data_IF_023719263629
#
_entry.id   IF_023719263629
#
_cell.length_a   1.000
_cell.length_b   1.000
_cell.length_c   1.000
_cell.angle_alpha   90.00
_cell.angle_beta   90.00
_cell.angle_gamma   90.00
#
_symmetry.space_group_name_H-M   'P 1'
#
loop_
_entity.id
_entity.type
_entity.pdbx_description
1 polymer ?
#
# COMPACT_ATOMS: atom_id res chain seq x y z
N UNK A 1 16.63 57.12 -27.25
CA UNK A 1 16.83 55.86 -26.74
C UNK A 1 16.14 55.32 -25.20
N UNK A 2 14.80 54.15 -25.41
CA UNK A 2 14.48 53.88 -24.32
C UNK A 2 14.12 52.83 -24.86
N UNK A 3 14.75 51.63 -24.42
CA UNK A 3 14.42 50.58 -24.51
C UNK A 3 13.43 49.75 -23.02
N UNK A 4 12.64 49.78 -23.37
CA UNK A 4 11.69 48.95 -22.14
C UNK A 4 12.12 47.52 -21.88
N UNK A 5 12.95 46.68 -21.46
CA UNK A 5 12.64 45.40 -21.40
C UNK A 5 11.82 44.71 -20.05
N UNK A 6 10.50 43.85 -20.73
CA UNK A 6 9.85 43.46 -20.00
C UNK A 6 10.46 42.70 -19.35
N UNK A 7 10.02 42.59 -17.69
CA UNK A 7 10.09 41.20 -16.87
C UNK A 7 9.36 40.57 -17.26
N UNK A 8 10.24 39.55 -17.96
CA UNK A 8 9.44 38.08 -17.69
C UNK A 8 9.30 36.98 -16.84
N UNK A 9 8.99 37.08 -15.77
CA UNK A 9 8.83 36.60 -14.17
C UNK A 9 8.16 35.14 -15.02
N UNK A 10 9.49 34.28 -14.73
CA UNK A 10 8.56 33.06 -15.39
C UNK A 10 8.27 32.34 -14.07
N UNK A 11 7.11 31.70 -14.05
CA UNK A 11 6.10 31.21 -12.85
C UNK A 11 7.18 29.92 -13.20
N UNK A 12 8.06 29.43 -12.29
CA UNK A 12 8.15 27.87 -12.13
C UNK A 12 7.60 27.69 -10.76
N UNK A 13 6.28 27.21 -11.17
CA UNK A 13 5.41 26.74 -10.34
C UNK A 13 4.78 25.60 -10.48
N UNK A 14 5.65 24.77 -9.90
CA UNK A 14 4.85 22.93 -9.58
C UNK A 14 4.81 22.24 -10.58
N UNK A 15 6.06 21.76 -11.17
CA UNK A 15 5.49 20.12 -11.68
C UNK A 15 6.81 19.47 -10.43
N UNK A 16 6.35 19.07 -8.76
CA UNK A 16 6.65 18.61 -7.99
C UNK A 16 7.34 17.13 -8.08
N UNK A 17 7.86 17.09 -9.62
CA UNK A 17 8.42 15.23 -9.63
C UNK A 17 10.05 15.60 -10.13
N UNK A 18 10.96 15.59 -9.12
CA UNK A 18 12.10 15.50 -9.64
C UNK A 18 12.25 14.25 -10.39
N UNK A 19 12.99 13.83 -11.09
CA UNK A 19 13.10 12.50 -11.57
C UNK A 19 13.82 11.36 -11.37
N UNK A 20 14.78 11.90 -10.05
CA UNK A 20 14.96 11.13 -9.02
C UNK A 20 14.28 10.57 -7.65
N UNK A 21 13.22 11.28 -7.41
CA UNK A 21 12.49 10.98 -6.15
C UNK A 21 11.67 10.04 -6.68
N UNK A 22 11.40 8.74 -5.88
CA UNK A 22 10.05 7.62 -5.94
C UNK A 22 8.69 8.34 -5.29
N UNK A 23 9.15 8.48 -3.87
CA UNK A 23 8.08 8.89 -3.35
C UNK A 23 8.46 10.05 -2.02
N UNK A 24 7.56 11.09 -1.33
CA UNK A 24 7.57 11.98 -0.80
C UNK A 24 6.91 11.73 0.38
N UNK A 25 7.51 11.84 1.65
CA UNK A 25 6.72 11.11 2.78
C UNK A 25 7.22 12.51 3.88
N UNK A 26 5.96 13.03 4.30
CA UNK A 26 6.87 14.83 4.70
C UNK A 26 7.96 15.51 4.00
N UNK A 27 8.88 15.54 4.99
CA UNK A 27 10.38 15.82 5.16
C UNK A 27 11.22 14.64 4.12
N UNK A 28 10.78 13.82 4.48
CA UNK A 28 11.35 12.78 4.00
C UNK A 28 11.37 12.17 2.67
N UNK A 29 12.33 11.54 1.78
CA UNK A 29 12.28 11.00 0.41
C UNK A 29 12.56 9.61 -0.22
N UNK A 30 11.91 9.14 -0.61
CA UNK A 30 12.56 7.92 -1.44
C UNK A 30 12.93 7.92 -2.35
N UNK A 31 14.21 7.84 -2.69
CA UNK A 31 15.04 8.37 -4.18
C UNK A 31 14.96 7.03 -4.93
N UNK A 32 15.09 7.17 -6.36
CA UNK A 32 15.44 6.14 -7.35
C UNK A 32 16.68 5.64 -7.02
N UNK A 33 17.81 6.05 -6.59
CA UNK A 33 18.95 5.25 -6.06
C UNK A 33 18.28 4.20 -5.11
N UNK A 34 17.69 4.43 -3.80
CA UNK A 34 17.16 3.71 -3.23
C UNK A 34 16.25 2.68 -3.42
N UNK A 35 15.48 2.76 -4.30
CA UNK A 35 14.79 1.54 -4.91
C UNK A 35 15.91 0.68 -6.02
N UNK A 36 16.71 1.52 -6.62
CA UNK A 36 17.93 0.75 -7.41
C UNK A 36 18.86 -0.13 -6.41
N UNK A 37 18.83 0.32 -5.11
CA UNK A 37 19.73 -0.79 -4.19
C UNK A 37 18.84 -1.83 -3.66
N UNK A 38 17.64 -1.69 -3.28
CA UNK A 38 16.83 -2.64 -3.21
C UNK A 38 17.03 -3.65 -3.90
N UNK A 39 17.02 -3.40 -5.56
CA UNK A 39 16.37 -4.15 -6.86
C UNK A 39 17.92 -5.03 -6.53
N UNK A 40 18.77 -4.09 -6.64
CA UNK A 40 20.10 -4.94 -7.26
C UNK A 40 20.27 -5.83 -5.91
N UNK A 41 20.27 -5.86 -4.89
CA UNK A 41 20.19 -6.65 -3.38
C UNK A 41 19.68 -7.80 -3.45
N UNK A 42 18.10 -7.53 -4.36
CA UNK A 42 17.21 -8.43 -4.46
C UNK A 42 17.90 -9.98 -6.20
N UNK A 43 18.39 -8.87 -7.37
CA UNK A 43 19.16 -9.72 -8.60
C UNK A 43 20.19 -9.86 -8.03
N UNK A 44 21.38 -9.51 -7.08
CA UNK A 44 22.39 -10.30 -6.81
C UNK A 44 22.17 -11.90 -5.75
N UNK A 45 21.23 -11.63 -4.53
CA UNK A 45 20.94 -12.69 -4.63
C UNK A 45 20.42 -13.94 -5.43
N UNK A 46 19.51 -13.48 -6.19
CA UNK A 46 18.84 -14.44 -7.24
C UNK A 46 19.85 -14.99 -8.44
N UNK A 47 21.30 -14.00 -8.83
CA UNK A 47 21.98 -14.20 -9.65
C UNK A 47 21.20 -13.47 -11.02
N UNK A 48 22.39 -13.01 -11.94
CA UNK A 48 21.79 -12.46 -12.93
C UNK A 48 20.63 -13.06 -14.33
N UNK A 49 20.47 -14.11 -13.76
CA UNK A 49 19.99 -15.15 -15.06
C UNK A 49 18.09 -15.49 -14.45
N UNK A 50 17.98 -15.36 -13.57
CA UNK A 50 17.17 -15.53 -13.10
C UNK A 50 15.74 -14.35 -13.16
N UNK A 51 14.76 -14.66 -13.58
CA UNK A 51 13.87 -13.76 -13.04
C UNK A 51 13.38 -12.66 -12.04
N UNK A 52 13.32 -11.87 -12.19
CA UNK A 52 12.82 -11.08 -11.18
C UNK A 52 11.28 -11.44 -10.45
N UNK A 53 11.43 -11.81 -9.55
CA UNK A 53 9.73 -12.15 -8.85
C UNK A 53 9.08 -10.87 -8.34
N UNK A 54 9.79 -9.52 -8.42
CA UNK A 54 9.62 -8.42 -7.90
C UNK A 54 9.66 -7.04 -8.67
N UNK A 55 8.69 -6.06 -9.04
CA UNK A 55 8.60 -4.65 -9.78
C UNK A 55 9.46 -3.64 -8.70
N UNK A 56 10.07 -2.33 -9.46
CA UNK A 56 10.33 -1.55 -9.38
C UNK A 56 8.99 -0.83 -8.02
N UNK A 57 7.91 -1.22 -8.51
CA UNK A 57 7.22 -0.76 -8.58
C UNK A 57 6.24 -1.14 -6.39
N UNK A 58 6.61 -2.19 -6.43
CA UNK A 58 6.44 -3.45 -5.33
C UNK A 58 7.57 -2.85 -4.31
N UNK A 59 8.85 -2.28 -4.97
CA UNK A 59 9.80 -2.05 -3.76
C UNK A 59 9.48 -0.66 -3.54
N UNK A 60 8.55 0.36 -4.36
CA UNK A 60 8.46 1.95 -3.79
C UNK A 60 7.28 1.43 -2.51
N UNK A 61 6.00 0.56 -3.35
CA UNK A 61 5.11 0.05 -2.25
C UNK A 61 5.55 -0.11 -1.22
N UNK A 62 6.55 -1.09 -1.25
CA UNK A 62 6.88 -1.79 0.85
C UNK A 62 8.06 -0.80 1.09
N UNK A 63 8.19 0.29 0.66
CA UNK A 63 9.19 1.51 1.11
C UNK A 63 8.07 2.29 1.64
N UNK A 64 7.07 2.86 1.27
CA UNK A 64 6.45 3.61 1.25
C UNK A 64 5.38 3.13 2.96
N UNK A 65 4.82 2.07 2.49
CA UNK A 65 3.55 0.95 3.14
C UNK A 65 4.84 1.22 4.49
N UNK A 66 6.26 0.64 4.69
CA UNK A 66 7.23 0.59 6.01
C UNK A 66 6.78 1.79 6.46
N UNK A 67 7.01 2.96 6.18
CA UNK A 67 7.14 4.24 6.65
C UNK A 67 5.89 4.78 7.41
N UNK A 68 4.93 4.72 7.11
CA UNK A 68 3.39 4.69 7.08
C UNK A 68 3.48 3.96 8.13
N UNK A 69 3.35 2.49 8.02
CA UNK A 69 2.68 1.23 9.58
C UNK A 69 4.12 1.62 10.43
N UNK A 70 5.29 1.73 10.28
CA UNK A 70 6.24 2.26 11.61
C UNK A 70 5.36 3.18 12.49
N UNK A 71 4.95 4.28 11.73
CA UNK A 71 4.01 5.25 12.72
C UNK A 71 3.19 5.23 13.43
N UNK A 72 2.08 4.46 12.63
CA UNK A 72 1.09 3.76 12.87
C UNK A 72 1.05 2.99 14.20
N UNK A 73 2.34 1.71 14.09
CA UNK A 73 2.52 1.49 15.51
C UNK A 73 3.36 2.00 16.85
N UNK A 74 4.19 2.61 16.18
CA UNK A 74 4.19 3.95 17.39
C UNK A 74 2.90 4.28 17.92
N UNK A 75 1.77 4.85 16.96
CA UNK A 75 0.64 5.23 18.23
C UNK A 75 0.26 4.53 18.88
N UNK A 76 0.10 2.84 18.63
CA UNK A 76 -0.21 1.78 19.29
C UNK A 76 0.48 1.61 20.49
N UNK A 77 2.22 1.43 20.31
CA UNK A 77 3.16 1.46 21.01
C UNK A 77 3.31 -0.15 20.91
N UNK A 78 3.38 -0.52 19.71
CA UNK A 78 3.91 -1.94 19.02
C UNK A 78 5.40 -2.12 18.22
N UNK A 79 6.10 -3.04 18.30
CA UNK A 79 7.34 -3.06 17.14
C UNK A 79 7.20 -4.40 17.09
N UNK A 80 7.83 -4.47 16.05
CA UNK A 80 8.16 -5.72 14.87
C UNK A 80 8.84 -7.03 16.22
N UNK A 81 8.01 -8.39 16.01
CA UNK A 81 7.95 -9.20 16.44
C UNK A 81 9.52 -9.38 16.63
N UNK A 82 10.25 -9.81 17.75
CA UNK A 82 11.82 -10.65 17.59
C UNK A 82 11.94 -11.35 17.09
N UNK A 83 11.12 -12.85 17.23
CA UNK A 83 10.92 -13.93 16.54
C UNK A 83 10.61 -14.14 15.25
N UNK A 84 10.35 -12.65 13.99
CA UNK A 84 9.70 -12.66 13.23
C UNK A 84 11.11 -13.41 12.05
N UNK A 85 9.74 -14.71 11.41
CA UNK A 85 10.69 -15.77 10.99
C UNK A 85 10.47 -14.83 9.39
N UNK A 86 11.93 -14.87 9.04
CA UNK A 86 11.70 -14.23 7.16
C UNK A 86 11.60 -15.20 6.23
N UNK A 87 12.02 -16.48 6.41
CA UNK A 87 11.71 -17.67 5.81
C UNK A 87 10.30 -18.05 4.85
N UNK A 88 9.15 -17.80 5.96
CA UNK A 88 7.47 -17.55 5.14
C UNK A 88 7.42 -16.36 4.59
N UNK A 89 7.89 -15.47 4.50
CA UNK A 89 7.82 -14.04 3.70
C UNK A 89 8.77 -14.46 2.43
N UNK A 90 10.06 -14.63 2.89
CA UNK A 90 10.96 -15.56 1.52
C UNK A 90 10.06 -16.21 0.65
N UNK A 91 9.33 -17.40 0.99
CA UNK A 91 9.05 -18.33 0.33
C UNK A 91 7.71 -17.47 -0.65
N UNK A 92 6.67 -16.49 0.00
CA UNK A 92 5.51 -16.23 -0.52
C UNK A 92 5.95 -15.00 -1.67
N UNK A 93 7.30 -14.29 -1.60
CA UNK A 93 7.76 -13.37 -2.77
C UNK A 93 8.85 -14.05 -3.24
N UNK A 94 9.09 -14.96 -3.20
CA UNK A 94 10.47 -16.33 -3.85
C UNK A 94 11.53 -15.59 -4.23
N UNK A 95 12.28 -14.84 -2.92
CA UNK A 95 13.45 -14.17 -2.90
C UNK A 95 13.53 -15.21 -1.62
N UNK A 96 15.63 -14.61 -1.31
CA UNK A 96 16.37 -15.37 -0.30
C UNK A 96 15.61 -14.20 1.16
N UNK A 97 15.59 -15.29 1.79
CA UNK A 97 15.51 -14.66 2.91
C UNK A 97 15.89 -13.39 3.80
N UNK A 98 17.47 -13.31 3.22
CA UNK A 98 18.58 -12.54 3.48
C UNK A 98 18.21 -11.02 2.41
N UNK A 99 17.13 -11.26 1.69
CA UNK A 99 17.14 -10.11 0.87
C UNK A 99 16.68 -8.99 1.83
N UNK A 100 16.75 -7.71 1.40
CA UNK A 100 16.32 -6.58 2.04
C UNK A 100 14.73 -6.56 1.46
N UNK A 101 14.55 -6.63 0.89
CA UNK A 101 13.27 -6.42 0.14
C UNK A 101 12.51 -7.51 1.09
N UNK A 102 12.96 -8.51 0.86
CA UNK A 102 11.96 -9.81 1.96
C UNK A 102 11.69 -9.45 3.52
N UNK A 103 13.34 -8.75 4.04
CA UNK A 103 13.12 -7.77 5.32
C UNK A 103 12.04 -7.20 5.64
N UNK A 104 11.76 -6.23 4.76
CA UNK A 104 11.31 -5.12 4.55
C UNK A 104 9.81 -5.50 4.46
N UNK A 105 9.34 -6.34 3.71
CA UNK A 105 8.24 -6.83 3.49
C UNK A 105 7.91 -7.61 4.99
N UNK A 106 8.22 -8.63 5.16
CA UNK A 106 8.18 -8.88 6.14
C UNK A 106 8.01 -8.51 7.58
N UNK A 107 8.07 -7.65 8.14
CA UNK A 107 8.28 -6.96 9.42
C UNK A 107 6.97 -5.33 8.63
N UNK A 108 6.79 -5.45 7.54
CA UNK A 108 5.41 -4.27 7.26
C UNK A 108 4.41 -5.26 7.40
N UNK A 109 4.47 -6.46 6.84
CA UNK A 109 3.34 -7.85 7.20
C UNK A 109 3.14 -7.53 8.89
N UNK A 110 4.26 -8.00 9.63
CA UNK A 110 4.24 -8.02 10.95
C UNK A 110 3.72 -7.27 11.34
N UNK A 111 4.22 -5.67 11.75
CA UNK A 111 3.47 -4.51 12.21
C UNK A 111 2.11 -4.37 11.67
N UNK A 112 1.81 -4.51 10.64
CA UNK A 112 0.19 -4.52 10.24
C UNK A 112 -0.86 -4.98 10.83
N UNK A 113 -0.57 -6.58 10.94
CA UNK A 113 -1.08 -7.76 11.79
C UNK A 113 -1.65 -7.55 13.15
N UNK A 114 0.08 -6.83 14.04
CA UNK A 114 0.46 -6.92 15.21
C UNK A 114 -0.54 -5.49 15.38
N UNK A 115 -0.64 -4.28 14.68
CA UNK A 115 -1.29 -3.45 15.33
C UNK A 115 -3.12 -3.57 14.58
N UNK A 116 -3.10 -4.16 13.75
CA UNK A 116 -4.73 -5.18 13.58
C UNK A 116 -5.23 -5.61 14.91
N UNK A 117 -4.43 -6.33 15.18
CA UNK A 117 -5.08 -6.75 16.45
C UNK A 117 -4.95 -6.18 17.82
N UNK A 118 -4.65 -4.83 17.59
CA UNK A 118 -4.60 -4.36 19.16
C UNK A 118 -5.50 -2.93 19.29
N UNK A 119 -6.38 -3.03 17.46
CA UNK A 119 -7.41 -2.23 17.44
C UNK A 119 -8.90 -3.24 18.06
N UNK A 120 -9.59 -2.70 18.68
CA UNK A 120 -10.77 -2.81 18.75
C UNK A 120 -12.00 -1.66 18.87
N UNK A 121 -11.50 -1.46 17.59
CA UNK A 121 -12.81 -0.91 17.44
C UNK A 121 -14.28 -1.12 17.03
N UNK A 122 -15.34 -0.68 17.63
CA UNK A 122 -16.74 -0.81 16.93
C UNK A 122 -17.26 -0.38 16.12
N UNK A 123 -16.60 0.43 15.50
CA UNK A 123 -17.38 1.76 14.55
C UNK A 123 -18.20 0.94 13.50
N UNK A 124 -19.48 1.58 13.35
CA UNK A 124 -20.10 0.56 11.92
C UNK A 124 -19.24 0.83 10.82
N UNK A 125 -19.59 -0.22 10.23
CA UNK A 125 -18.88 -0.35 8.78
C UNK A 125 -20.04 0.58 7.77
N UNK A 126 -19.36 1.51 6.91
CA UNK A 126 -19.92 2.35 6.02
C UNK A 126 -20.70 1.92 4.78
N UNK A 127 -21.37 1.86 3.85
CA UNK A 127 -21.72 1.60 3.15
C UNK A 127 -20.33 1.49 2.12
N UNK A 128 -19.98 2.59 1.41
CA UNK A 128 -18.43 3.14 0.90
C UNK A 128 -17.19 1.73 1.34
N UNK A 129 -17.22 1.13 2.58
CA UNK A 129 -16.41 0.79 2.95
C UNK A 129 -16.93 -0.89 2.53
N UNK A 130 -18.33 -1.27 2.58
CA UNK A 130 -18.71 -2.38 2.27
C UNK A 130 -18.72 -2.78 0.81
N UNK A 131 -18.98 -1.29 -0.26
CA UNK A 131 -18.63 -1.50 -1.62
C UNK A 131 -17.34 -1.98 -2.05
N UNK A 132 -16.44 -1.18 -1.33
CA UNK A 132 -14.40 -1.15 -1.59
C UNK A 132 -14.65 -2.81 -1.73
N UNK A 133 -14.51 -3.29 -0.44
CA UNK A 133 -14.92 -5.01 -0.02
C UNK A 133 -14.90 -5.63 -1.55
N UNK A 134 -16.80 -5.35 -1.60
CA UNK A 134 -16.98 -5.87 -2.63
C UNK A 134 -16.71 -6.27 -3.91
N UNK A 135 -16.30 -5.06 -4.24
CA UNK A 135 -15.51 -4.69 -5.56
C UNK A 135 -14.02 -5.21 -5.47
N UNK A 136 -13.52 -5.51 -4.51
CA UNK A 136 -12.12 -6.20 -4.60
C UNK A 136 -12.38 -7.60 -4.81
N UNK A 137 -13.50 -8.17 -3.95
CA UNK A 137 -13.34 -10.16 -3.76
C UNK A 137 -14.26 -10.13 -5.74
N UNK A 138 -15.20 -9.25 -6.05
CA UNK A 138 -15.40 -9.48 -7.06
C UNK A 138 -14.33 -9.56 -8.12
N UNK A 139 -13.46 -8.55 -8.49
CA UNK A 139 -12.37 -8.13 -9.30
C UNK A 139 -11.17 -9.61 -9.05
N UNK A 140 -11.18 -9.98 -7.63
CA UNK A 140 -10.04 -11.47 -7.61
C UNK A 140 -11.29 -12.68 -7.57
N UNK A 141 -12.69 -12.78 -8.40
CA UNK A 141 -12.90 -14.14 -8.39
C UNK A 141 -13.74 -14.52 -6.93
N UNK A 142 -13.66 -13.62 -5.98
CA UNK A 142 -13.68 -14.85 -4.84
C UNK A 142 -15.68 -14.51 -4.59
N UNK A 143 -16.07 -14.10 -5.14
CA UNK A 143 -17.89 -14.22 -5.06
C UNK A 143 -18.45 -15.20 -6.26
N UNK A 144 -19.43 -15.44 -5.50
CA UNK A 144 -20.21 -16.57 -6.84
C UNK A 144 -20.60 -15.38 -8.06
N UNK A 145 -20.51 -16.15 -9.43
CA UNK A 145 -21.20 -14.86 -10.01
C UNK A 145 -22.43 -14.33 -10.29
N UNK A 146 -22.69 -13.56 -10.35
CA UNK A 146 -24.13 -12.74 -9.94
C UNK A 146 -24.58 -12.14 -8.82
N UNK A 147 -23.48 -12.18 -7.94
CA UNK A 147 -23.88 -11.76 -6.89
C UNK A 147 -24.13 -10.62 -6.72
N UNK A 148 -25.31 -9.82 -6.00
CA UNK A 148 -25.12 -8.48 -5.98
C UNK A 148 -24.43 -7.79 -4.66
N UNK A 149 -24.61 -6.75 -4.93
CA UNK A 149 -23.90 -5.93 -3.51
C UNK A 149 -24.81 -5.70 -2.63
N UNK A 150 -26.28 -5.86 -2.37
CA UNK A 150 -27.66 -5.74 -1.44
C UNK A 150 -27.14 -7.19 -0.59
N UNK A 151 -27.33 -8.42 -1.67
CA UNK A 151 -27.02 -10.01 -1.23
C UNK A 151 -25.79 -9.98 -0.38
N UNK A 152 -24.89 -9.64 -0.60
CA UNK A 152 -22.96 -9.43 0.09
C UNK A 152 -23.72 -9.32 1.30
N UNK A 153 -24.11 -8.04 1.40
CA UNK A 153 -24.32 -6.97 2.43
C UNK A 153 -24.75 -7.82 3.41
N UNK A 154 -26.35 -8.76 2.88
CA UNK A 154 -26.93 -9.19 3.83
C UNK A 154 -25.95 -10.65 4.59
N UNK A 155 -24.87 -10.87 3.91
CA UNK A 155 -24.22 -12.19 4.12
C UNK A 155 -23.16 -12.27 5.01
N UNK A 156 -23.00 -11.01 4.77
CA UNK A 156 -21.09 -10.99 5.69
C UNK A 156 -21.63 -11.56 7.07
N UNK A 157 -20.80 -12.23 7.71
CA UNK A 157 -20.54 -12.85 8.82
C UNK A 157 -20.29 -12.15 10.19
N UNK A 158 -21.00 -11.97 11.49
CA UNK A 158 -20.71 -11.49 12.62
C UNK A 158 -18.95 -10.90 13.00
N UNK A 159 -18.30 -12.29 12.64
CA UNK A 159 -16.90 -12.66 12.72
C UNK A 159 -16.38 -11.78 12.23
N UNK A 160 -16.57 -12.07 10.39
CA UNK A 160 -15.83 -11.29 9.40
C UNK A 160 -16.33 -9.95 9.56
N UNK A 161 -17.30 -9.32 9.99
CA UNK A 161 -17.62 -7.79 10.01
C UNK A 161 -16.78 -7.24 10.75
N UNK A 162 -16.60 -7.98 12.56
CA UNK A 162 -15.38 -7.49 13.18
C UNK A 162 -14.18 -7.36 12.64
N UNK A 163 -13.63 -8.51 11.99
CA UNK A 163 -12.24 -7.84 11.13
C UNK A 163 -11.78 -7.29 10.39
N UNK A 164 -13.21 -6.88 9.37
CA UNK A 164 -13.04 -5.98 8.56
C UNK A 164 -13.50 -4.29 9.35
N UNK A 165 -14.24 -4.33 10.42
CA UNK A 165 -13.88 -2.96 11.54
C UNK A 165 -12.39 -2.79 11.77
N UNK A 166 -11.68 -3.39 12.13
CA UNK A 166 -10.47 -3.67 12.63
C UNK A 166 -9.88 -2.76 11.65
N UNK A 167 -9.70 -3.98 10.67
CA UNK A 167 -9.35 -3.80 9.33
C UNK A 167 -9.54 -1.97 8.58
N UNK A 168 -10.60 -1.49 9.18
CA UNK A 168 -11.11 -0.41 8.23
C UNK A 168 -10.77 0.86 9.21
N UNK A 169 -10.78 0.53 10.37
CA UNK A 169 -10.30 1.34 11.50
C UNK A 169 -8.47 1.39 11.15
N UNK A 170 -7.77 0.41 10.83
CA UNK A 170 -6.68 0.95 10.68
C UNK A 170 -6.26 1.70 9.14
N UNK A 171 -7.02 1.24 8.43
CA UNK A 171 -7.21 1.82 6.80
C UNK A 171 -6.87 3.41 7.15
N UNK A 172 -8.08 3.47 7.81
CA UNK A 172 -8.18 4.90 8.75
C UNK A 172 -6.93 5.80 9.24
N UNK A 173 -6.56 4.75 10.12
CA UNK A 173 -5.46 5.57 11.02
C UNK A 173 -4.34 5.95 9.66
N UNK A 174 -3.61 4.94 8.96
CA UNK A 174 -3.01 4.94 8.04
C UNK A 174 -3.28 6.12 7.36
N UNK A 175 -4.14 6.64 7.00
CA UNK A 175 -4.71 8.32 6.06
C UNK A 175 -4.55 9.19 7.06
N UNK A 176 -4.75 9.04 8.35
CA UNK A 176 -4.48 10.34 9.47
C UNK A 176 -3.22 10.84 9.98
N UNK A 177 -2.06 9.32 9.55
CA UNK A 177 -0.97 9.35 9.65
C UNK A 177 -0.22 10.12 8.24
N UNK A 178 -1.02 9.69 6.88
CA UNK A 178 -0.53 10.32 5.55
C UNK A 178 -0.61 11.45 5.61
N UNK A 179 -1.59 11.93 5.77
CA UNK A 179 -2.65 13.41 5.42
C UNK A 179 -1.91 14.57 5.38
N UNK A 180 -1.06 14.99 6.75
CA UNK A 180 -0.45 15.74 7.40
C UNK A 180 0.97 15.81 6.78
N UNK A 181 1.82 14.54 6.39
CA UNK A 181 2.68 14.37 5.44
C UNK A 181 2.71 14.56 3.81
N UNK A 182 1.39 14.34 3.48
CA UNK A 182 1.39 15.17 2.09
C UNK A 182 1.88 14.07 1.00
N UNK A 183 1.96 12.89 1.81
CA UNK A 183 2.48 11.72 1.00
C UNK A 183 2.52 11.79 -0.73
N UNK A 184 3.64 12.07 -1.53
CA UNK A 184 3.05 11.82 -2.98
C UNK A 184 3.76 11.28 -3.82
N UNK A 185 3.66 10.11 -4.29
CA UNK A 185 4.55 9.02 -5.50
C UNK A 185 4.54 9.74 -6.88
N UNK A 186 5.54 9.15 -7.37
CA UNK A 186 5.54 9.66 -8.85
C UNK A 186 4.84 8.43 -9.30
N UNK A 187 4.43 9.10 -10.27
CA UNK A 187 3.37 8.27 -11.22
C UNK A 187 3.28 7.20 -11.79
N UNK A 188 4.87 7.27 -11.95
CA UNK A 188 5.14 5.90 -12.60
C UNK A 188 5.13 4.68 -11.90
N UNK A 189 5.12 4.92 -10.36
CA UNK A 189 4.76 3.59 -9.27
C UNK A 189 3.33 3.78 -9.12
N UNK A 190 2.60 4.86 -9.17
CA UNK A 190 0.76 4.63 -8.67
C UNK A 190 -0.08 3.63 -10.05
N UNK A 191 -1.17 2.88 -9.06
CA UNK A 191 -1.03 3.24 -7.50
C UNK A 191 -0.72 2.92 -6.40
N UNK A 192 -0.36 3.02 -5.07
CA UNK A 192 0.11 2.65 -4.14
C UNK A 192 -0.93 2.28 -3.78
N UNK A 193 -0.73 1.22 -2.82
CA UNK A 193 -1.72 0.76 -1.29
C UNK A 193 -1.06 0.43 -0.39
N UNK A 194 -1.36 0.29 0.69
CA UNK A 194 -0.83 -0.09 2.18
C UNK A 194 -2.32 -1.56 2.29
N UNK A 195 -1.85 -2.69 1.82
CA UNK A 195 -2.57 -3.46 2.53
C UNK A 195 -3.18 -3.57 3.87
N UNK A 196 -4.22 -3.36 4.37
CA UNK A 196 -4.70 -3.73 5.57
C UNK A 196 -5.40 -5.14 6.11
N UNK A 197 -5.53 -5.60 4.92
CA UNK A 197 -6.41 -7.08 5.56
C UNK A 197 -6.69 -7.70 4.06
N UNK A 198 -6.24 -9.30 4.52
CA UNK A 198 -6.18 -9.48 2.93
C UNK A 198 -6.19 -11.05 2.96
N UNK A 199 -7.09 -11.80 2.15
CA UNK A 199 -7.28 -13.00 2.40
C UNK A 199 -6.99 -13.92 0.70
N UNK A 200 -7.00 -15.38 1.02
CA UNK A 200 -6.22 -16.12 0.77
C UNK A 200 -7.45 -16.59 -0.60
N UNK A 201 -7.43 -16.57 -1.51
CA UNK A 201 -8.23 -16.76 -2.97
C UNK A 201 -8.72 -18.41 -2.89
N UNK A 202 -9.71 -18.94 -2.47
CA UNK A 202 -9.51 -20.16 -2.53
C UNK A 202 -9.07 -21.49 -3.97
N UNK A 203 -9.50 -20.58 -4.88
CA UNK A 203 -8.85 -21.39 -6.06
C UNK A 203 -8.05 -20.80 -6.41
N UNK A 204 -6.99 -20.08 -6.78
CA UNK A 204 -5.80 -19.57 -6.68
C UNK A 204 -4.74 -19.63 -5.94
N UNK A 205 -5.13 -19.79 -4.94
CA UNK A 205 -4.05 -19.80 -4.00
C UNK A 205 -3.04 -18.70 -3.37
N UNK A 206 -3.73 -17.19 -4.06
CA UNK A 206 -3.23 -16.32 -4.21
C UNK A 206 -3.60 -15.63 -2.64
N UNK A 207 -2.79 -14.87 -2.45
CA UNK A 207 -3.70 -13.47 -1.46
C UNK A 207 -3.72 -12.30 -1.81
N UNK A 208 -4.32 -11.80 -1.96
CA UNK A 208 -5.04 -10.49 -1.80
C UNK A 208 -5.79 -9.68 -0.88
N UNK A 209 -5.39 -8.35 -1.24
CA UNK A 209 -6.09 -7.14 -0.63
C UNK A 209 -7.57 -7.21 -0.30
N UNK A 210 -8.22 -6.57 0.18
CA UNK A 210 -9.87 -6.52 0.44
C UNK A 210 -10.30 -5.43 0.82
N UNK A 211 -8.94 -4.95 2.10
CA UNK A 211 -8.78 -3.56 2.74
C UNK A 211 -7.49 -2.85 2.51
N UNK A 212 -7.36 -1.84 2.07
CA UNK A 212 -6.15 -1.12 1.78
C UNK A 212 -6.63 0.49 1.47
N UNK A 213 -5.20 1.30 2.26
CA UNK A 213 -4.92 1.94 2.46
C UNK A 213 -4.14 2.98 1.30
N UNK A 214 -5.20 3.26 0.52
CA UNK A 214 -4.76 4.18 -1.11
C UNK A 214 -3.75 5.71 -0.69
N UNK A 215 -1.94 5.34 -0.88
CA UNK A 215 -1.57 6.71 -1.07
C UNK A 215 -0.93 7.53 -1.75
N UNK A 216 -0.59 8.40 -2.10
CA UNK A 216 0.49 8.83 -2.82
C UNK A 216 -0.05 9.24 -3.90
N UNK A 217 -1.48 9.73 -4.05
CA UNK A 217 -1.98 10.70 -4.95
C UNK A 217 -3.75 9.97 -4.94
N UNK A 218 -4.19 11.49 -5.44
CA UNK A 218 -5.83 10.96 -6.08
C UNK A 218 -5.92 10.27 -6.74
N UNK A 219 -5.70 8.31 -6.35
CA UNK A 219 -6.49 7.65 -7.08
C UNK A 219 -8.07 8.90 -7.45
N UNK A 220 -8.72 9.22 -8.27
CA UNK A 220 -9.70 9.82 -9.02
C UNK A 220 -9.64 8.25 -9.65
N UNK A 221 -10.35 6.91 -9.12
CA UNK A 221 -11.31 6.39 -10.03
C UNK A 221 -11.53 6.89 -11.27
N UNK A 222 -10.81 6.30 -12.26
CA UNK A 222 -11.16 7.19 -14.27
C UNK A 222 -13.12 6.72 -13.62
N UNK A 223 -13.67 8.21 -13.77
CA UNK A 223 -15.09 8.66 -13.72
C UNK A 223 -15.06 7.95 -15.25
N UNK A 224 -15.32 6.54 -15.43
CA UNK A 224 -16.02 6.36 -16.70
C UNK A 224 -16.75 7.17 -17.00
N UNK A 225 -16.73 8.07 -17.39
CA UNK A 225 -18.29 8.70 -18.39
C UNK A 225 -18.98 7.68 -19.25
N UNK A 226 -19.56 7.34 -18.94
CA UNK A 226 -20.75 6.50 -19.29
C UNK A 226 -21.43 7.72 -20.15
N UNK A 227 -21.22 8.20 -21.06
CA UNK A 227 -22.02 8.38 -22.40
C UNK A 227 -23.24 7.20 -22.97
#
# INVERSE_FOLDING_TARGET
MAVVASLAVAGLSACRSEPAVAAYIGDSRITEKRVQQVWDDARAALGDAAPMPITRTDIVNVLVSRDLIDRVAQRHNVQVPADLSYDQFAALVRLPATTEYVRLYAQYNALQYTVEQSITSTTALTEDDLKDVFQRLTANNALQPGTTFDAFKGTVPADVTKDLQAAVALRNEVHEVADPLKVTVNPRYQPIELGVYGIQNQQTKAIYQIVAAQVGGDASVPVSDVS
#
